data_IF_777625041322
#
_entry.id   IF_777625041322
#
_cell.length_a   1.000
_cell.length_b   1.000
_cell.length_c   1.000
_cell.angle_alpha   90.00
_cell.angle_beta   90.00
_cell.angle_gamma   90.00
#
_symmetry.space_group_name_H-M   'P 1'
#
loop_
_entity.id
_entity.type
_entity.pdbx_description
1 polymer ?
#
# COMPACT_ATOMS: atom_id res chain seq x y z
N UNK A 1 -53.15 -21.71 19.51
CA UNK A 1 -52.09 -21.44 18.23
C UNK A 1 -51.67 -20.46 18.16
N UNK A 2 -50.79 -19.73 18.88
CA UNK A 2 -49.53 -18.50 19.03
C UNK A 2 -48.82 -18.50 17.84
N UNK A 3 -48.75 -18.42 16.92
CA UNK A 3 -47.48 -17.97 15.70
C UNK A 3 -46.61 -17.13 16.23
N UNK A 4 -45.77 -17.79 16.48
CA UNK A 4 -44.06 -17.07 16.41
C UNK A 4 -43.72 -16.90 15.69
N UNK A 5 -43.98 -16.01 15.51
CA UNK A 5 -43.17 -15.18 14.14
C UNK A 5 -41.35 -14.82 14.82
N UNK A 6 -41.02 -15.85 14.73
CA UNK A 6 -39.32 -15.35 14.23
C UNK A 6 -38.98 -14.55 13.38
N UNK A 7 -39.06 -13.21 13.73
CA UNK A 7 -38.38 -12.27 13.33
C UNK A 7 -36.76 -12.98 12.97
N UNK A 8 -36.38 -13.43 11.87
CA UNK A 8 -35.31 -14.02 11.35
C UNK A 8 -34.81 -12.74 10.94
N UNK A 9 -33.91 -11.48 11.71
CA UNK A 9 -32.99 -10.56 11.54
C UNK A 9 -31.83 -11.56 11.01
N UNK A 10 -31.82 -11.54 9.62
CA UNK A 10 -30.79 -11.87 8.11
C UNK A 10 -30.08 -10.71 8.47
N UNK A 11 -29.05 -10.21 9.16
CA UNK A 11 -28.01 -9.44 9.07
C UNK A 11 -27.64 -9.39 7.79
N UNK A 12 -27.91 -8.35 6.69
CA UNK A 12 -27.13 -8.36 5.22
C UNK A 12 -26.04 -7.87 5.79
N UNK A 13 -24.96 -8.71 5.17
CA UNK A 13 -22.97 -8.37 5.34
C UNK A 13 -23.38 -6.60 4.83
N UNK A 14 -22.54 -5.75 5.45
CA UNK A 14 -23.03 -4.54 5.03
C UNK A 14 -21.93 -4.58 3.71
N UNK A 15 -22.52 -3.81 2.83
CA UNK A 15 -21.39 -3.67 1.43
C UNK A 15 -19.92 -3.11 2.22
N UNK A 16 -18.99 -3.58 1.42
CA UNK A 16 -17.77 -2.87 1.98
C UNK A 16 -17.98 -1.58 1.06
N UNK A 17 -17.18 -0.69 1.41
CA UNK A 17 -16.76 0.70 0.88
C UNK A 17 -15.58 0.84 -0.36
N UNK A 18 -15.85 1.28 -1.21
CA UNK A 18 -15.00 1.00 -2.21
C UNK A 18 -13.61 2.51 -1.48
N UNK A 19 -12.54 1.90 -1.37
CA UNK A 19 -11.36 2.69 -1.32
C UNK A 19 -9.96 1.55 -1.65
N UNK A 20 -9.64 2.50 -2.80
CA UNK A 20 -8.68 2.70 -2.88
C UNK A 20 -6.83 3.49 -2.30
N UNK A 21 -6.09 2.21 -2.20
CA UNK A 21 -4.62 2.90 -1.08
C UNK A 21 -3.69 3.38 -2.25
N UNK A 22 -3.44 4.24 -1.80
CA UNK A 22 -2.54 4.83 -2.77
C UNK A 22 -0.62 5.03 -1.85
N UNK A 23 -0.01 3.95 -2.30
CA UNK A 23 1.63 4.05 -1.39
C UNK A 23 1.82 5.80 -2.25
N UNK A 24 2.58 6.15 -1.03
CA UNK A 24 3.58 7.29 -1.87
C UNK A 24 5.50 7.48 -1.11
N UNK A 25 6.70 6.91 -2.33
CA UNK A 25 7.56 7.30 -2.26
C UNK A 25 8.08 8.69 -3.19
N UNK A 26 9.22 9.16 -2.50
CA UNK A 26 9.64 10.21 -3.47
C UNK A 26 11.07 10.70 -2.73
N UNK A 27 11.50 11.60 -3.61
CA UNK A 27 13.06 12.24 -3.15
C UNK A 27 13.14 13.09 -1.93
N UNK A 28 12.86 13.22 -0.87
CA UNK A 28 14.02 14.24 0.48
C UNK A 28 13.81 15.92 -0.54
N UNK A 29 14.85 15.71 -1.24
CA UNK A 29 15.53 17.02 -1.74
C UNK A 29 15.27 17.65 -3.56
N UNK A 30 14.21 18.23 -3.63
CA UNK A 30 13.73 18.84 -4.55
C UNK A 30 14.06 20.06 -5.13
N UNK A 31 14.82 20.93 -6.26
CA UNK A 31 14.59 22.49 -6.49
C UNK A 31 13.23 23.00 -6.73
N UNK A 32 13.13 24.17 -6.89
CA UNK A 32 12.12 24.58 -6.90
C UNK A 32 11.27 24.38 -7.80
N UNK A 33 12.06 24.55 -9.25
CA UNK A 33 11.62 24.26 -10.42
C UNK A 33 11.03 22.11 -10.93
N UNK A 34 11.96 21.53 -10.19
CA UNK A 34 11.46 19.90 -9.94
C UNK A 34 10.20 20.43 -8.69
N UNK A 35 10.02 21.19 -8.12
CA UNK A 35 8.68 20.84 -6.92
C UNK A 35 7.72 21.12 -7.93
N UNK A 36 7.77 22.31 -8.39
CA UNK A 36 6.68 22.61 -9.41
C UNK A 36 6.09 21.84 -10.31
N UNK A 37 6.78 21.29 -10.84
CA UNK A 37 6.93 19.87 -12.12
C UNK A 37 6.25 18.84 -11.61
N UNK A 38 6.59 18.47 -9.83
CA UNK A 38 6.02 16.79 -9.56
C UNK A 38 4.70 17.73 -8.82
N UNK A 39 4.68 18.50 -8.65
CA UNK A 39 3.17 19.17 -8.15
C UNK A 39 2.24 19.45 -8.67
N UNK A 40 2.28 19.84 -9.99
CA UNK A 40 1.77 19.18 -11.79
C UNK A 40 1.19 18.14 -11.99
N UNK A 41 1.90 17.27 -12.20
CA UNK A 41 1.96 16.03 -11.96
C UNK A 41 1.57 15.32 -11.15
N UNK A 42 1.20 14.99 -10.05
CA UNK A 42 0.94 14.47 -8.82
C UNK A 42 -0.68 14.99 -8.82
N UNK A 43 -0.72 16.33 -9.22
CA UNK A 43 -2.26 16.86 -9.48
C UNK A 43 -2.90 15.69 -10.37
N UNK A 44 -2.47 15.63 -11.80
CA UNK A 44 -3.20 15.07 -13.06
C UNK A 44 -2.96 13.80 -11.90
N UNK A 45 -2.15 12.77 -11.77
CA UNK A 45 -2.45 11.80 -11.34
C UNK A 45 -3.46 11.63 -10.23
N UNK A 46 -3.18 12.48 -9.55
CA UNK A 46 -4.81 11.85 -8.20
C UNK A 46 -5.62 12.40 -9.03
N UNK A 47 -6.07 13.28 -9.68
CA UNK A 47 -7.40 13.70 -10.45
C UNK A 47 -7.63 12.20 -11.14
N UNK A 48 -6.71 11.81 -12.05
CA UNK A 48 -7.63 10.55 -13.11
C UNK A 48 -7.58 9.76 -11.91
N UNK A 49 -7.21 9.25 -10.69
CA UNK A 49 -7.44 8.43 -9.97
C UNK A 49 -8.67 8.37 -9.37
N UNK A 50 -9.08 9.66 -8.96
CA UNK A 50 -10.19 10.67 -8.25
C UNK A 50 -11.50 10.17 -9.10
N UNK A 51 -11.11 10.68 -10.09
CA UNK A 51 -12.49 10.88 -11.13
C UNK A 51 -12.72 9.05 -11.33
N UNK A 52 -11.73 8.23 -11.65
CA UNK A 52 -12.28 7.11 -12.13
C UNK A 52 -12.78 6.45 -11.11
N UNK A 53 -12.67 6.46 -9.68
CA UNK A 53 -13.19 5.91 -8.78
C UNK A 53 -14.45 6.45 -8.12
N UNK A 54 -14.91 7.62 -8.74
CA UNK A 54 -15.82 8.39 -8.88
C UNK A 54 -16.87 7.75 -9.86
N UNK A 55 -16.28 7.37 -10.55
CA UNK A 55 -17.25 6.68 -11.95
C UNK A 55 -17.38 5.46 -11.58
N UNK A 56 -16.70 4.34 -10.87
CA UNK A 56 -16.89 2.97 -10.53
C UNK A 56 -18.31 3.03 -9.33
N UNK A 57 -17.93 4.12 -8.29
CA UNK A 57 -19.28 4.11 -7.00
C UNK A 57 -19.57 5.29 -7.42
N UNK A 58 -20.42 5.77 -8.18
CA UNK A 58 -21.41 7.19 -8.32
C UNK A 58 -22.10 7.37 -6.91
N UNK A 59 -22.14 8.52 -6.25
CA UNK A 59 -23.33 8.94 -5.15
C UNK A 59 -24.81 8.90 -5.58
N UNK A 60 -25.10 9.64 -6.36
CA UNK A 60 -26.28 10.07 -6.99
C UNK A 60 -27.11 9.19 -8.15
N UNK A 61 -27.94 9.02 -8.09
CA UNK A 61 -28.61 8.43 -9.58
C UNK A 61 -29.66 9.55 -9.78
N UNK A 62 -29.36 10.89 -9.28
CA UNK A 62 -30.53 11.90 -9.65
C UNK A 62 -30.30 12.85 -10.83
N UNK A 63 -28.99 12.96 -10.94
CA UNK A 63 -28.86 14.08 -11.96
C UNK A 63 -27.79 12.98 -13.23
N UNK A 64 -27.20 12.28 -13.65
CA UNK A 64 -26.39 12.36 -14.62
C UNK A 64 -27.34 10.89 -15.51
N UNK A 65 -27.73 11.01 -16.62
CA UNK A 65 -27.84 9.95 -17.80
C UNK A 65 -27.35 9.17 -18.05
N UNK A 66 -26.00 9.07 -17.19
CA UNK A 66 -25.21 7.84 -17.51
C UNK A 66 -25.80 6.58 -16.63
N UNK A 67 -25.77 5.12 -17.25
CA UNK A 67 -25.93 4.10 -16.29
C UNK A 67 -24.84 3.90 -15.32
N UNK A 68 -25.65 3.28 -14.25
CA UNK A 68 -24.70 2.95 -13.25
C UNK A 68 -24.31 1.97 -13.52
N UNK A 69 -22.30 1.63 -13.60
CA UNK A 69 -21.85 0.92 -13.52
C UNK A 69 -22.60 -0.83 -13.04
N UNK A 70 -22.93 -1.68 -13.28
CA UNK A 70 -23.14 -2.75 -12.46
C UNK A 70 -22.29 -2.97 -10.91
N UNK A 71 -21.01 -3.18 -10.97
CA UNK A 71 -20.24 -3.45 -10.16
C UNK A 71 -20.55 -2.40 -8.85
N UNK A 72 -20.83 -1.06 -9.21
CA UNK A 72 -21.22 -0.27 -7.95
C UNK A 72 -22.47 -0.92 -6.92
N UNK A 73 -23.29 -1.75 -7.31
CA UNK A 73 -24.08 -2.39 -6.31
C UNK A 73 -23.43 -3.29 -5.40
N UNK A 74 -21.87 -3.52 -5.44
CA UNK A 74 -21.17 -4.57 -4.66
C UNK A 74 -20.63 -3.22 -3.51
N UNK A 75 -20.68 -2.02 -3.45
CA UNK A 75 -20.17 -1.17 -2.38
C UNK A 75 -21.02 -0.50 -1.65
N UNK A 76 -21.11 -0.26 -0.37
CA UNK A 76 -21.80 0.84 0.52
C UNK A 76 -22.00 1.81 -0.76
N UNK A 77 -22.70 2.40 -0.55
CA UNK A 77 -23.61 3.97 -1.69
C UNK A 77 -22.64 5.10 -0.80
N UNK A 78 -21.80 4.95 -0.27
CA UNK A 78 -20.99 6.12 0.64
C UNK A 78 -19.86 6.14 -0.76
N UNK A 79 -19.35 7.74 -0.44
CA UNK A 79 -18.10 7.97 -1.38
C UNK A 79 -17.20 7.09 -1.93
N UNK A 80 -16.76 6.55 -2.65
CA UNK A 80 -15.24 6.18 -3.02
C UNK A 80 -14.30 6.97 -1.97
N UNK A 81 -13.50 6.35 -1.77
CA UNK A 81 -12.18 7.12 -0.82
C UNK A 81 -11.03 6.97 -1.53
N UNK A 82 -10.24 7.66 -1.66
CA UNK A 82 -8.60 7.70 -2.79
C UNK A 82 -8.07 7.99 -0.70
N UNK A 83 -7.14 6.70 -0.71
CA UNK A 83 -6.10 7.29 0.91
C UNK A 83 -5.02 7.10 0.33
N UNK A 84 -4.69 8.20 0.77
CA UNK A 84 -2.70 8.58 0.67
C UNK A 84 -2.09 7.88 1.71
N UNK A 85 -0.99 7.08 1.47
CA UNK A 85 -0.44 6.30 2.81
C UNK A 85 1.00 6.78 2.39
N UNK A 86 2.15 7.85 3.19
CA UNK A 86 3.39 8.38 3.17
C UNK A 86 4.16 8.10 3.91
N UNK A 87 5.47 8.78 3.88
CA UNK A 87 6.53 8.57 5.66
C UNK A 87 6.44 9.38 5.97
N UNK A 88 5.71 10.66 5.86
CA UNK A 88 5.69 11.92 6.24
C UNK A 88 7.21 12.74 6.44
N UNK A 89 7.53 12.32 5.22
CA UNK A 89 9.08 13.14 5.32
C UNK A 89 9.00 14.50 4.34
N UNK A 90 10.17 15.30 4.32
CA UNK A 90 10.32 16.54 3.47
C UNK A 90 10.39 15.68 2.13
N UNK A 91 9.89 17.40 1.23
CA UNK A 91 10.31 17.14 -0.15
C UNK A 91 8.81 16.39 -0.80
N UNK A 92 9.01 15.43 -1.38
CA UNK A 92 8.10 14.89 -2.46
C UNK A 92 6.83 14.85 -1.83
N UNK A 93 7.50 13.86 -0.70
CA UNK A 93 5.85 13.69 0.54
C UNK A 93 5.13 14.18 0.73
N UNK A 94 6.15 16.03 0.94
CA UNK A 94 4.91 17.15 1.34
C UNK A 94 4.22 17.40 0.08
N UNK A 95 4.92 17.70 -1.04
CA UNK A 95 4.40 18.29 -2.03
C UNK A 95 2.97 17.35 -2.30
N UNK A 96 3.25 15.62 -2.28
CA UNK A 96 1.93 14.53 -2.35
C UNK A 96 1.21 15.08 -1.49
N UNK A 97 1.30 15.35 -0.24
CA UNK A 97 0.63 15.81 0.85
C UNK A 97 -0.48 16.53 0.58
N UNK A 98 0.40 18.26 0.31
CA UNK A 98 -0.44 19.64 -0.25
C UNK A 98 -1.40 19.08 -1.52
N UNK A 99 -0.97 18.59 -2.51
CA UNK A 99 -1.57 18.36 -3.84
C UNK A 99 -3.03 17.28 -3.69
N UNK A 100 -2.92 16.54 -2.63
CA UNK A 100 -3.82 15.68 -2.23
C UNK A 100 -4.61 16.17 -1.50
N UNK A 101 -4.37 17.16 -0.56
CA UNK A 101 -5.25 17.74 -0.08
C UNK A 101 -5.87 18.93 -0.85
N UNK A 102 -5.32 19.83 -1.90
CA UNK A 102 -5.66 20.57 -2.91
C UNK A 102 -7.22 19.93 -3.71
N UNK A 103 -7.15 18.33 -3.88
CA UNK A 103 -7.72 18.04 -4.58
C UNK A 103 -9.21 18.40 -4.23
N UNK A 104 -10.23 19.17 -5.00
CA UNK A 104 -11.52 19.16 -5.07
C UNK A 104 -12.38 18.54 -5.94
N UNK A 105 -13.16 17.25 -4.71
CA UNK A 105 -14.00 16.55 -6.22
C UNK A 105 -14.89 15.95 -4.64
N UNK A 106 -15.98 16.45 -4.71
CA UNK A 106 -17.30 16.07 -3.41
C UNK A 106 -17.69 15.45 -3.46
N UNK A 107 -17.66 14.22 -4.72
CA UNK A 107 -17.66 13.60 -4.62
C UNK A 107 -17.04 11.95 -3.99
N UNK A 108 -16.07 12.88 -4.27
CA UNK A 108 -14.57 11.48 -3.55
C UNK A 108 -14.07 11.90 -1.90
N UNK A 109 -14.44 10.42 -1.38
CA UNK A 109 -14.00 10.70 0.27
C UNK A 109 -12.43 10.78 -0.31
N UNK A 110 -11.67 11.56 0.76
CA UNK A 110 -10.04 11.84 1.09
C UNK A 110 -10.06 11.25 2.48
N UNK A 111 -8.93 10.41 2.15
CA UNK A 111 -8.42 9.93 3.69
C UNK A 111 -6.47 9.44 3.93
N UNK A 112 -5.63 10.18 4.83
CA UNK A 112 -4.50 10.49 4.63
C UNK A 112 -4.11 9.17 5.75
N UNK A 113 -2.95 8.05 5.24
CA UNK A 113 -2.32 7.52 6.58
C UNK A 113 -0.60 7.31 6.53
N UNK A 114 0.05 7.35 6.95
CA UNK A 114 1.35 7.18 7.37
C UNK A 114 1.83 5.68 8.03
N UNK A 115 3.29 5.75 7.11
CA UNK A 115 4.06 4.66 7.90
C UNK A 115 5.56 5.08 8.38
N UNK A 116 6.04 5.16 9.37
CA UNK A 116 7.09 5.67 9.76
C UNK A 116 8.04 4.60 10.18
N UNK A 117 9.70 4.54 10.24
CA UNK A 117 10.53 3.21 10.12
C UNK A 117 10.95 2.98 11.70
N UNK A 118 10.46 3.93 12.79
CA UNK A 118 10.36 3.69 14.18
C UNK A 118 9.77 4.65 15.01
N UNK A 119 9.48 4.40 16.38
CA UNK A 119 8.47 5.43 17.38
C UNK A 119 8.51 6.89 16.71
N UNK A 120 7.29 7.20 16.91
CA UNK A 120 7.05 8.67 16.22
C UNK A 120 8.14 9.74 16.67
N UNK A 121 8.33 9.46 18.24
CA UNK A 121 9.18 11.07 18.95
C UNK A 121 10.62 11.13 18.33
N UNK A 122 10.86 9.44 17.83
CA UNK A 122 12.41 9.52 17.55
C UNK A 122 12.28 9.88 16.33
N UNK A 123 11.56 9.40 15.34
CA UNK A 123 11.46 9.64 13.73
C UNK A 123 10.86 11.09 13.59
N UNK A 124 10.15 12.20 14.16
CA UNK A 124 9.94 13.57 14.56
C UNK A 124 11.60 14.00 14.72
N UNK A 125 12.14 13.71 15.85
CA UNK A 125 13.60 13.84 16.38
C UNK A 125 14.15 14.27 15.26
N UNK A 126 14.37 13.43 14.21
CA UNK A 126 15.79 13.18 13.22
C UNK A 126 15.14 13.80 12.14
N UNK A 127 14.15 14.74 12.04
CA UNK A 127 13.67 15.68 11.01
C UNK A 127 14.11 17.28 11.10
N UNK A 128 14.66 17.77 9.77
CA UNK A 128 14.79 19.01 10.28
C UNK A 128 13.72 19.61 11.66
N UNK A 129 14.44 21.03 12.04
CA UNK A 129 13.68 21.60 12.88
C UNK A 129 12.33 22.64 11.96
N UNK A 130 12.99 22.94 10.45
CA UNK A 130 12.38 23.95 10.28
C UNK A 130 11.08 22.69 9.55
N UNK A 131 11.42 21.65 9.01
CA UNK A 131 9.92 20.85 9.21
C UNK A 131 8.78 20.76 10.38
N UNK A 132 9.53 20.33 11.36
CA UNK A 132 8.55 19.85 12.62
C UNK A 132 7.01 20.34 12.48
N UNK A 133 6.95 21.67 12.08
CA UNK A 133 5.37 21.92 12.14
C UNK A 133 4.81 20.85 10.84
N UNK A 134 5.38 20.91 9.74
CA UNK A 134 4.18 20.68 8.51
C UNK A 134 4.32 18.85 9.10
N UNK A 135 5.32 18.53 9.60
CA UNK A 135 4.97 16.88 10.64
C UNK A 135 3.98 16.81 11.42
N UNK A 136 4.20 17.58 12.42
CA UNK A 136 2.96 17.76 12.99
C UNK A 136 1.70 18.00 12.38
N UNK A 137 1.38 18.78 11.62
CA UNK A 137 0.04 19.24 10.72
C UNK A 137 -0.10 17.67 9.77
N UNK A 138 0.97 16.97 9.54
CA UNK A 138 0.19 15.75 8.30
C UNK A 138 -0.09 14.81 9.48
N UNK A 139 0.88 14.55 10.49
CA UNK A 139 0.70 13.69 11.91
C UNK A 139 -0.80 13.25 12.39
N UNK A 140 -0.81 15.04 12.33
CA UNK A 140 -2.36 14.83 12.84
C UNK A 140 -3.43 14.94 11.94
N UNK A 141 -3.09 15.19 10.52
CA UNK A 141 -4.40 14.72 9.61
C UNK A 141 -4.35 13.34 9.00
N UNK A 142 -3.69 11.87 9.79
CA UNK A 142 -3.30 11.06 9.46
C UNK A 142 -4.43 10.24 9.93
N UNK A 143 -5.37 9.41 9.68
CA UNK A 143 -6.46 8.61 10.19
C UNK A 143 -5.62 7.67 10.63
N UNK A 144 -4.56 7.10 10.64
CA UNK A 144 -3.77 6.05 11.08
C UNK A 144 -2.42 6.21 11.00
N UNK A 145 -1.73 5.73 11.96
CA UNK A 145 -0.43 5.75 11.27
C UNK A 145 0.53 4.78 12.16
N UNK A 146 1.18 4.08 10.78
CA UNK A 146 1.93 2.39 11.15
C UNK A 146 3.24 2.64 11.79
N UNK A 147 3.83 2.17 12.62
CA UNK A 147 5.26 2.04 13.43
C UNK A 147 5.77 0.83 13.79
N UNK A 148 6.73 0.29 12.51
CA UNK A 148 7.36 -0.52 13.31
C UNK A 148 8.30 -0.61 14.91
N UNK A 149 8.74 -2.07 14.95
CA UNK A 149 10.06 -1.65 16.04
C UNK A 149 11.20 -1.57 15.51
N UNK A 150 11.76 -0.56 14.72
CA UNK A 150 12.45 -0.02 14.29
C UNK A 150 13.39 0.72 15.11
N UNK A 151 14.88 0.75 15.18
CA UNK A 151 15.42 1.48 15.81
C UNK A 151 16.00 2.67 15.07
N UNK A 152 15.92 3.71 15.79
CA UNK A 152 17.01 5.04 15.19
C UNK A 152 18.22 5.01 16.16
N UNK A 153 19.16 4.82 15.91
CA UNK A 153 20.49 4.88 16.41
C UNK A 153 21.28 5.67 15.43
N UNK A 154 21.17 7.49 15.93
CA UNK A 154 21.65 8.71 15.50
C UNK A 154 23.29 8.09 15.72
N UNK A 155 24.12 8.10 14.66
CA UNK A 155 25.39 7.84 15.17
C UNK A 155 26.06 9.26 15.43
N UNK A 156 26.34 9.73 16.82
CA UNK A 156 27.13 10.29 17.28
C UNK A 156 27.41 11.54 16.32
N UNK A 157 26.89 12.84 16.64
CA UNK A 157 27.15 13.67 15.28
C UNK A 157 28.29 14.39 16.64
N UNK A 158 29.41 15.02 15.79
CA UNK A 158 29.63 16.18 16.58
C UNK A 158 28.83 16.67 17.30
N UNK A 159 28.62 16.51 18.93
CA UNK A 159 27.86 17.39 19.59
C UNK A 159 28.20 18.42 19.75
N UNK A 160 27.20 19.45 18.89
CA UNK A 160 26.63 20.74 18.35
C UNK A 160 26.50 20.97 19.89
N UNK A 161 26.65 21.19 21.03
CA UNK A 161 26.41 21.74 22.41
C UNK A 161 25.78 22.81 22.63
N UNK A 162 24.41 22.33 21.78
CA UNK A 162 23.69 23.55 21.48
C UNK A 162 23.67 24.68 23.28
N UNK A 163 24.25 25.32 23.09
CA UNK A 163 24.42 26.34 24.32
C UNK A 163 23.82 26.16 25.82
N UNK A 164 24.15 24.73 26.52
CA UNK A 164 23.47 24.83 27.72
C UNK A 164 24.84 25.49 28.60
N UNK A 165 24.61 27.05 28.93
CA UNK A 165 26.00 27.50 29.43
C UNK A 165 25.52 27.52 30.96
N UNK A 166 26.22 25.78 30.99
CA UNK A 166 26.16 25.76 32.75
C UNK A 166 27.61 26.69 33.65
N UNK A 167 26.71 27.50 33.37
CA UNK A 167 27.61 28.69 34.89
C UNK A 167 27.40 27.72 36.09
N UNK A 168 28.86 26.92 35.99
CA UNK A 168 29.40 27.09 37.60
C UNK A 168 30.44 25.51 37.39
N UNK A 169 31.92 26.21 38.04
CA UNK A 169 32.50 26.08 37.57
C UNK A 169 32.91 24.35 38.38
N UNK A 170 34.00 23.02 37.54
CA UNK A 170 34.84 22.73 37.73
C UNK A 170 35.67 22.17 36.43
N UNK A 171 36.38 22.01 36.52
CA UNK A 171 38.15 21.09 35.43
C UNK A 171 37.10 19.63 34.99
N UNK A 172 36.54 19.72 33.96
CA UNK A 172 36.75 17.95 33.72
C UNK A 172 36.49 18.03 32.32
N UNK A 173 37.73 18.42 31.72
CA UNK A 173 38.33 17.52 30.19
C UNK A 173 37.14 17.00 29.97
N UNK A 174 36.20 16.95 29.46
CA UNK A 174 35.52 16.37 28.18
C UNK A 174 35.97 16.37 26.92
N UNK A 175 36.48 15.10 26.85
CA UNK A 175 37.36 14.34 25.65
C UNK A 175 36.12 13.48 25.00
N UNK A 176 36.19 14.69 23.70
CA UNK A 176 34.34 14.90 23.06
C UNK A 176 35.39 13.65 21.78
N UNK A 177 35.54 11.93 22.62
CA UNK A 177 35.88 11.12 21.27
C UNK A 177 34.74 10.80 20.63
N UNK A 178 35.45 10.93 19.14
CA UNK A 178 34.57 10.71 17.86
C UNK A 178 34.05 9.97 17.82
N UNK A 179 32.82 9.28 17.38
CA UNK A 179 32.44 8.23 17.49
C UNK A 179 33.14 7.12 16.76
N UNK A 180 32.98 5.53 17.32
CA UNK A 180 34.14 4.31 16.60
C UNK A 180 33.37 4.12 15.48
N UNK A 181 34.04 3.94 14.01
CA UNK A 181 34.02 3.80 13.00
C UNK A 181 32.76 2.53 13.12
N UNK A 182 33.00 1.77 13.96
CA UNK A 182 32.13 0.05 14.34
C UNK A 182 30.69 0.76 14.79
N UNK A 183 30.30 1.41 15.31
CA UNK A 183 29.51 2.32 15.97
C UNK A 183 28.77 2.89 14.81
N UNK A 184 28.91 4.02 14.11
CA UNK A 184 28.98 4.62 13.30
C UNK A 184 28.16 3.23 12.09
N UNK A 185 28.66 2.21 11.65
CA UNK A 185 28.39 1.37 10.80
C UNK A 185 27.30 0.58 11.51
N UNK A 186 27.38 -0.05 12.65
CA UNK A 186 26.30 -0.71 12.94
C UNK A 186 24.65 0.59 12.84
N UNK A 187 24.81 1.39 13.45
CA UNK A 187 23.53 2.63 13.19
C UNK A 187 23.00 3.11 11.91
N UNK A 188 24.18 3.17 10.63
CA UNK A 188 23.49 2.77 9.68
C UNK A 188 22.82 1.74 9.03
N UNK A 189 23.69 0.34 9.47
CA UNK A 189 23.05 -0.67 9.37
C UNK A 189 21.71 -0.82 9.63
N UNK A 190 21.71 -0.50 10.92
CA UNK A 190 19.86 -0.64 12.10
C UNK A 190 19.05 0.34 10.76
N UNK A 191 19.57 1.83 11.16
CA UNK A 191 18.91 2.78 10.43
C UNK A 191 18.12 2.14 8.94
N UNK A 192 19.25 1.36 7.85
CA UNK A 192 19.17 0.84 7.13
C UNK A 192 17.54 0.20 6.76
N UNK A 193 18.02 -1.08 7.67
CA UNK A 193 17.13 -2.17 7.99
C UNK A 193 15.56 -1.26 8.41
N UNK A 194 15.64 -0.42 9.07
CA UNK A 194 14.05 0.65 9.51
C UNK A 194 13.39 1.47 8.10
N UNK A 195 14.00 1.38 7.91
CA UNK A 195 14.00 2.03 6.06
C UNK A 195 13.27 1.20 5.12
N UNK A 196 13.93 0.23 5.42
CA UNK A 196 13.13 -0.69 4.43
C UNK A 196 12.00 -1.57 4.69
N UNK A 197 12.30 -1.99 6.33
CA UNK A 197 10.75 -2.08 6.90
C UNK A 197 9.71 -1.21 6.82
N UNK A 198 9.93 -0.12 7.15
CA UNK A 198 9.26 0.93 6.45
C UNK A 198 8.59 0.80 4.81
N UNK A 199 9.31 0.89 4.10
CA UNK A 199 8.99 0.42 2.93
C UNK A 199 7.94 -0.44 2.77
N UNK A 200 8.50 -2.19 3.34
CA UNK A 200 7.65 -2.94 2.96
C UNK A 200 6.31 -3.25 3.68
N UNK A 201 6.33 -1.93 4.80
CA UNK A 201 4.76 -2.02 5.21
C UNK A 201 4.40 -1.00 4.65
N UNK A 202 4.77 -0.10 3.98
CA UNK A 202 3.87 0.82 3.04
C UNK A 202 3.63 -0.43 1.82
N UNK A 203 4.58 -0.90 1.10
CA UNK A 203 4.06 -1.58 -0.07
C UNK A 203 2.88 -2.69 0.66
N UNK A 204 2.58 -3.32 1.97
CA UNK A 204 1.76 -3.98 2.23
C UNK A 204 -0.06 -3.05 2.74
N UNK A 205 0.29 -2.07 2.54
CA UNK A 205 -0.66 -0.97 3.12
C UNK A 205 -1.25 -0.32 1.66
N UNK A 206 -0.83 -0.35 0.32
CA UNK A 206 -1.07 -0.17 -0.96
C UNK A 206 -1.88 -1.11 -1.95
N UNK A 207 -2.27 -0.42 -2.84
CA UNK A 207 -2.65 -1.51 -3.79
C UNK A 207 -2.50 -0.70 -5.40
N UNK A 208 -1.30 0.43 -5.15
CA UNK A 208 -1.04 1.43 -5.88
C UNK A 208 0.23 1.70 -5.57
N UNK A 209 1.81 1.89 -6.10
CA UNK A 209 2.17 3.02 -5.61
C UNK A 209 2.55 4.16 -6.46
N UNK A 210 2.87 5.47 -5.80
CA UNK A 210 3.46 6.88 -6.59
C UNK A 210 4.05 6.74 -6.57
N UNK A 211 5.40 7.09 -7.07
CA UNK A 211 6.57 7.12 -6.97
C UNK A 211 7.31 8.52 -7.48
N UNK A 212 8.19 9.21 -6.74
CA UNK A 212 8.76 10.19 -7.51
C UNK A 212 10.45 10.24 -7.29
N UNK A 213 10.81 10.17 -8.52
CA UNK A 213 11.97 9.28 -8.74
C UNK A 213 12.97 10.32 -10.39
N UNK A 214 14.27 10.49 -10.28
CA UNK A 214 14.88 10.68 -11.36
C UNK A 214 15.76 9.22 -11.65
N UNK A 215 15.41 8.09 -12.47
CA UNK A 215 15.85 7.01 -12.50
C UNK A 215 17.02 6.92 -13.37
N UNK A 216 17.83 8.15 -13.48
CA UNK A 216 19.16 8.44 -13.87
C UNK A 216 20.45 8.21 -12.95
N UNK A 217 19.56 8.62 -11.65
CA UNK A 217 20.78 8.94 -10.32
C UNK A 217 20.54 7.64 -9.57
N UNK A 218 21.84 7.39 -9.40
CA UNK A 218 21.90 6.34 -8.50
C UNK A 218 21.22 6.13 -7.11
N UNK A 219 20.42 5.22 -6.84
CA UNK A 219 19.99 4.65 -5.39
C UNK A 219 20.73 4.52 -4.72
N UNK A 220 19.65 5.21 -3.27
CA UNK A 220 20.26 4.98 -1.90
C UNK A 220 19.91 3.73 -1.19
N UNK A 221 20.58 2.69 -0.84
CA UNK A 221 19.69 1.87 0.49
C UNK A 221 18.49 2.50 1.18
N UNK A 222 17.66 1.96 0.95
CA UNK A 222 16.09 2.10 1.19
C UNK A 222 15.76 3.15 0.82
N UNK A 223 15.97 3.36 -0.18
CA UNK A 223 15.73 4.74 -1.20
C UNK A 223 14.08 4.46 -2.19
N UNK A 224 13.81 5.06 -2.58
CA UNK A 224 12.86 5.53 -3.82
C UNK A 224 12.71 4.11 -4.86
N UNK A 225 14.01 3.97 -5.68
CA UNK A 225 14.01 2.93 -6.61
C UNK A 225 14.03 1.96 -5.54
N UNK A 226 14.80 1.74 -4.78
CA UNK A 226 14.81 0.14 -4.04
C UNK A 226 13.12 -0.24 -3.54
N UNK A 227 12.38 1.04 -2.95
CA UNK A 227 11.11 0.47 -3.34
C UNK A 227 10.34 0.38 -4.16
N UNK A 228 10.88 1.19 -5.24
CA UNK A 228 9.91 0.93 -6.34
C UNK A 228 10.31 -0.42 -7.07
N UNK A 229 11.43 -1.41 -7.01
CA UNK A 229 11.63 -2.47 -7.59
C UNK A 229 11.17 -3.42 -6.67
N UNK A 230 10.78 -3.03 -5.26
CA UNK A 230 10.37 -4.29 -4.10
C UNK A 230 9.17 -4.03 -4.16
N UNK A 231 8.12 -2.66 -4.72
CA UNK A 231 6.71 -2.95 -5.38
C UNK A 231 6.25 -3.65 -6.00
N UNK A 232 7.12 -3.82 -7.25
CA UNK A 232 7.00 -4.80 -8.70
C UNK A 232 7.43 -6.37 -7.92
N UNK A 233 8.01 -6.64 -7.44
CA UNK A 233 8.55 -7.87 -6.99
C UNK A 233 7.10 -8.54 -5.87
N UNK A 234 6.74 -7.66 -5.57
CA UNK A 234 5.16 -7.69 -4.71
C UNK A 234 4.25 -8.16 -5.35
N UNK A 235 4.14 -7.73 -6.86
CA UNK A 235 3.48 -7.57 -7.98
C UNK A 235 2.55 -6.36 -7.54
N UNK A 236 2.62 -5.28 -7.19
CA UNK A 236 2.54 -3.84 -7.12
C UNK A 236 2.74 -2.89 -8.27
N UNK A 237 1.06 -2.34 -8.91
CA UNK A 237 1.71 -1.63 -10.18
C UNK A 237 2.27 -0.59 -9.43
N UNK A 238 3.13 0.78 -10.14
CA UNK A 238 4.10 1.86 -10.17
C UNK A 238 3.62 2.91 -11.41
N UNK A 239 3.36 3.58 -10.44
CA UNK A 239 3.08 5.09 -11.42
C UNK A 239 4.38 6.03 -11.01
N UNK A 240 5.34 6.20 -12.20
CA UNK A 240 6.84 6.91 -11.93
C UNK A 240 6.71 8.33 -12.55
N UNK A 241 6.67 9.23 -11.24
CA UNK A 241 6.76 10.32 -11.84
C UNK A 241 7.97 11.39 -12.01
N UNK A 242 8.62 11.43 -13.22
CA UNK A 242 9.85 12.35 -13.35
C UNK A 242 10.33 13.53 -12.66
N UNK A 243 11.22 14.26 -11.79
CA UNK A 243 10.86 15.06 -11.14
C UNK A 243 11.54 16.35 -12.09
N UNK A 244 12.66 16.24 -12.79
CA UNK A 244 12.70 16.92 -13.95
C UNK A 244 12.05 17.25 -15.21
N UNK A 245 11.44 16.27 -16.06
CA UNK A 245 10.78 16.16 -17.32
C UNK A 245 9.23 16.42 -16.95
N UNK A 246 8.17 15.83 -15.95
CA UNK A 246 7.52 15.54 -15.11
C UNK A 246 7.14 14.29 -16.37
N UNK A 247 7.44 13.75 -17.06
CA UNK A 247 7.14 12.12 -17.25
C UNK A 247 6.55 11.53 -16.17
N UNK A 248 5.46 10.78 -16.95
CA UNK A 248 4.64 9.82 -16.50
C UNK A 248 4.98 8.14 -16.56
N UNK A 249 5.57 7.74 -16.09
CA UNK A 249 5.26 5.97 -16.58
C UNK A 249 4.99 5.13 -15.89
N UNK A 250 4.19 4.33 -16.09
CA UNK A 250 3.43 3.42 -15.72
C UNK A 250 3.88 1.80 -15.80
N UNK A 251 3.97 1.28 -14.55
CA UNK A 251 5.41 0.00 -14.76
C UNK A 251 4.09 -1.25 -14.13
N UNK A 252 4.10 -1.89 -14.88
CA UNK A 252 3.00 -2.91 -14.07
C UNK A 252 4.37 -4.20 -13.91
N UNK A 253 3.96 -4.76 -12.94
CA UNK A 253 4.86 -6.08 -12.34
C UNK A 253 5.53 -6.74 -13.23
N UNK A 254 5.31 -7.53 -14.26
CA UNK A 254 6.01 -8.41 -15.23
C UNK A 254 7.19 -7.15 -16.02
N UNK A 255 6.87 -5.87 -16.29
CA UNK A 255 7.61 -5.15 -16.93
C UNK A 255 9.17 -5.35 -16.54
N UNK A 256 10.12 -5.41 -17.48
CA UNK A 256 11.73 -4.72 -17.23
C UNK A 256 11.43 -3.19 -17.13
N UNK A 257 12.06 -2.94 -15.54
CA UNK A 257 12.17 -1.82 -15.27
C UNK A 257 13.29 -0.75 -15.92
N UNK A 258 14.31 -1.20 -15.87
CA UNK A 258 15.53 -0.93 -16.89
C UNK A 258 14.66 -0.91 -18.00
N UNK A 259 14.49 -2.02 -18.95
CA UNK A 259 13.77 -1.28 -20.29
C UNK A 259 12.97 -0.06 -20.22
N UNK A 260 12.04 0.02 -19.75
CA UNK A 260 11.05 0.74 -19.37
C UNK A 260 11.80 2.60 -19.42
N UNK A 261 12.47 2.22 -18.23
CA UNK A 261 13.27 4.07 -17.81
C UNK A 261 14.33 4.67 -19.10
N UNK A 262 14.90 2.89 -19.71
CA UNK A 262 15.80 3.57 -21.16
C UNK A 262 14.99 3.62 -21.99
N UNK A 263 13.98 4.25 -22.47
CA UNK A 263 13.33 3.94 -23.87
C UNK A 263 13.09 5.83 -24.20
N UNK A 264 13.61 6.42 -23.13
CA UNK A 264 14.08 8.05 -22.98
C UNK A 264 12.86 8.99 -23.45
N UNK A 265 11.89 7.72 -24.54
CA UNK A 265 10.37 8.88 -25.05
C UNK A 265 9.28 8.68 -24.70
N UNK A 266 8.86 7.69 -23.89
CA UNK A 266 8.46 6.42 -23.15
C UNK A 266 7.26 7.09 -22.25
N UNK A 267 7.03 8.27 -21.84
CA UNK A 267 6.03 9.10 -20.95
C UNK A 267 4.71 8.33 -22.02
N UNK A 268 4.14 7.37 -21.50
CA UNK A 268 2.61 6.66 -22.42
C UNK A 268 1.96 8.04 -22.89
N UNK A 269 2.13 7.90 -23.75
CA UNK A 269 0.96 8.88 -24.59
C UNK A 269 -0.18 8.11 -24.22
N UNK A 270 -1.23 8.96 -23.66
CA UNK A 270 -2.60 8.52 -22.94
C UNK A 270 -2.53 7.52 -22.06
N UNK A 271 -1.14 7.59 -21.13
CA UNK A 271 -0.83 7.16 -19.37
C UNK A 271 -2.29 7.44 -18.54
N UNK A 272 -3.07 8.54 -19.13
CA UNK A 272 -4.15 8.72 -18.28
C UNK A 272 -5.52 7.81 -18.42
N UNK A 273 -5.56 7.57 -19.45
CA UNK A 273 -6.50 5.81 -19.91
C UNK A 273 -5.97 4.62 -19.67
N UNK A 274 -4.41 4.37 -19.09
CA UNK A 274 -4.14 3.11 -18.75
C UNK A 274 -4.09 3.24 -17.35
N UNK A 275 -3.76 3.81 -16.50
CA UNK A 275 -3.85 4.69 -15.29
C UNK A 275 -5.20 4.57 -14.92
N UNK A 276 -6.59 5.00 -15.70
CA UNK A 276 -7.81 4.75 -15.45
C UNK A 276 -8.11 3.22 -15.29
N UNK A 277 -7.56 2.40 -16.24
CA UNK A 277 -7.96 0.91 -16.71
C UNK A 277 -7.11 0.36 -15.39
N UNK A 278 -5.99 0.95 -14.91
CA UNK A 278 -5.63 -0.01 -13.51
C UNK A 278 -6.24 0.21 -12.65
N UNK A 279 -6.55 1.61 -12.54
CA UNK A 279 -7.46 1.70 -11.14
C UNK A 279 -9.01 0.94 -11.27
N UNK A 280 -9.71 0.98 -12.51
CA UNK A 280 -10.66 -0.22 -12.94
C UNK A 280 -10.51 -1.87 -12.65
N UNK A 281 -9.05 -2.04 -13.12
CA UNK A 281 -9.25 -3.77 -12.88
C UNK A 281 -8.25 -4.25 -11.46
N UNK A 282 -8.15 -2.31 -10.76
CA UNK A 282 -7.41 -2.86 -8.91
C UNK A 282 -8.97 -3.33 -8.63
N UNK A 283 -9.69 -2.35 -8.74
CA UNK A 283 -11.24 -2.00 -7.90
C UNK A 283 -12.57 -2.82 -8.22
N UNK A 284 -12.56 -3.13 -9.44
CA UNK A 284 -14.17 -3.32 -9.89
C UNK A 284 -13.88 -4.72 -10.47
N UNK A 285 -12.61 -5.34 -10.97
CA UNK A 285 -12.11 -6.58 -11.69
C UNK A 285 -11.22 -6.95 -11.23
N UNK A 286 -10.01 -7.71 -10.13
CA UNK A 286 -9.28 -7.99 -10.34
C UNK A 286 -8.70 -9.54 -10.88
N UNK A 287 -9.65 -9.85 -11.50
CA UNK A 287 -9.69 -11.11 -12.15
C UNK A 287 -9.66 -11.56 -13.73
N UNK A 288 -9.88 -9.63 -14.21
CA UNK A 288 -9.74 -9.62 -15.79
C UNK A 288 -8.29 -9.34 -15.93
N UNK A 289 -7.50 -10.03 -15.45
CA UNK A 289 -5.91 -9.57 -16.37
C UNK A 289 -5.77 -10.10 -17.90
N UNK A 290 -6.01 -9.62 -18.63
CA UNK A 290 -5.37 -9.68 -20.15
C UNK A 290 -6.25 -11.04 -21.16
N UNK A 291 -6.63 -11.97 -20.19
CA UNK A 291 -7.50 -12.89 -21.41
C UNK A 291 -8.73 -12.54 -21.16
N UNK A 292 -9.01 -11.71 -21.32
CA UNK A 292 -10.67 -10.84 -21.51
C UNK A 292 -10.98 -11.66 -22.91
N UNK A 293 -10.70 -12.39 -23.70
CA UNK A 293 -11.17 -12.96 -24.82
C UNK A 293 -12.27 -14.52 -24.16
N UNK A 294 -12.58 -14.49 -22.96
CA UNK A 294 -13.77 -15.52 -22.46
C UNK A 294 -14.74 -14.86 -21.44
N UNK A 295 -15.50 -13.87 -22.55
CA UNK A 295 -16.40 -13.49 -21.63
C UNK A 295 -17.54 -14.50 -20.39
N UNK A 296 -16.80 -15.12 -20.24
CA UNK A 296 -17.07 -16.29 -19.22
C UNK A 296 -16.85 -15.90 -17.71
N UNK A 297 -15.69 -15.52 -17.70
CA UNK A 297 -14.77 -15.17 -16.53
C UNK A 297 -16.14 -14.05 -15.16
N UNK A 298 -16.27 -12.94 -16.26
CA UNK A 298 -16.60 -12.04 -15.68
C UNK A 298 -17.84 -12.25 -15.13
N UNK A 299 -18.75 -12.98 -15.72
CA UNK A 299 -20.14 -13.94 -14.90
C UNK A 299 -19.52 -14.54 -13.93
N UNK A 300 -18.40 -15.36 -13.63
CA UNK A 300 -18.14 -16.36 -12.54
C UNK A 300 -17.37 -15.22 -11.32
N UNK A 301 -16.46 -14.48 -12.07
CA UNK A 301 -16.61 -13.22 -10.29
C UNK A 301 -17.92 -12.46 -9.69
N UNK A 302 -18.75 -12.53 -10.67
CA UNK A 302 -20.13 -11.69 -10.16
C UNK A 302 -20.74 -12.39 -9.06
N UNK A 303 -20.78 -14.24 -9.86
CA UNK A 303 -20.88 -15.08 -8.57
C UNK A 303 -20.20 -15.51 -7.95
N UNK A 304 -18.97 -15.26 -7.32
CA UNK A 304 -18.32 -15.50 -6.31
C UNK A 304 -18.40 -14.49 -5.44
N UNK A 305 -18.65 -12.99 -5.92
CA UNK A 305 -19.17 -11.85 -4.74
C UNK A 305 -20.09 -11.64 -4.45
N UNK A 306 -21.32 -12.38 -4.74
CA UNK A 306 -22.65 -12.53 -4.54
C UNK A 306 -22.78 -14.08 -3.68
N UNK A 307 -21.79 -14.82 -3.69
CA UNK A 307 -21.95 -15.82 -2.75
C UNK A 307 -21.17 -15.81 -1.50
N UNK A 308 -20.11 -14.79 -1.62
CA UNK A 308 -19.01 -14.18 -0.28
C UNK A 308 -19.82 -13.20 0.31
N UNK A 309 -20.42 -12.34 -0.25
CA UNK A 309 -21.29 -11.17 0.54
C UNK A 309 -22.51 -11.16 0.78
N UNK A 310 -23.40 -12.30 0.03
CA UNK A 310 -24.91 -12.18 0.17
C UNK A 310 -25.50 -13.57 0.85
N UNK A 311 -24.47 -14.30 1.36
CA UNK A 311 -24.78 -15.45 1.56
C UNK A 311 -23.50 -16.40 2.57
N UNK A 312 -23.51 -15.24 4.17
CA UNK A 312 -22.39 -15.22 4.80
C UNK A 312 -22.68 -17.06 5.63
N UNK A 313 -24.20 -17.00 5.33
CA UNK A 313 -24.31 -18.55 6.38
C UNK A 313 -24.56 -19.58 5.63
N UNK A 314 -24.70 -19.43 4.31
CA UNK A 314 -25.10 -20.56 3.67
C UNK A 314 -23.48 -21.26 3.54
N UNK A 315 -23.67 -22.47 4.52
CA UNK A 315 -22.72 -23.29 4.28
C UNK A 315 -22.66 -23.55 3.14
N UNK A 316 -21.81 -24.25 1.96
CA UNK A 316 -21.55 -24.77 0.84
C UNK A 316 -22.63 -26.07 0.46
N UNK A 317 -23.51 -25.40 -0.31
CA UNK A 317 -24.37 -26.47 -0.89
C UNK A 317 -24.09 -28.04 -0.58
N UNK A 318 -23.89 -28.66 0.28
CA UNK A 318 -23.59 -30.08 0.55
C UNK A 318 -24.17 -31.03 0.07
N UNK A 319 -25.41 -30.54 -0.35
CA UNK A 319 -26.51 -31.60 -0.66
C UNK A 319 -26.25 -31.37 -2.33
N UNK A 320 -25.59 -30.72 -3.18
CA UNK A 320 -24.95 -30.76 -4.87
C UNK A 320 -24.27 -32.16 -5.24
N UNK A 321 -23.92 -32.93 -3.84
CA UNK A 321 -23.04 -33.78 -4.57
C UNK A 321 -23.10 -35.51 -5.00
N UNK A 322 -24.27 -35.39 -5.35
CA UNK A 322 -24.63 -36.89 -5.88
C UNK A 322 -24.53 -37.03 -7.29
N UNK A 323 -24.55 -35.76 -8.26
CA UNK A 323 -24.83 -36.41 -9.59
C UNK A 323 -23.79 -35.94 -10.86
N UNK A 324 -22.86 -35.40 -10.13
CA UNK A 324 -21.83 -35.28 -11.20
C UNK A 324 -20.47 -35.07 -10.92
N UNK A 325 -19.28 -35.07 -10.86
CA UNK A 325 -17.89 -34.40 -10.64
C UNK A 325 -18.11 -32.99 -10.58
N UNK A 326 -18.90 -32.39 -9.55
CA UNK A 326 -19.09 -30.96 -9.43
C UNK A 326 -17.75 -30.43 -9.30
N UNK A 327 -17.49 -30.03 -9.82
CA UNK A 327 -16.09 -28.29 -9.89
C UNK A 327 -16.18 -27.64 -8.75
N UNK A 328 -15.09 -28.08 -7.52
CA UNK A 328 -15.30 -27.51 -6.03
C UNK A 328 -15.19 -25.89 -6.49
N UNK A 329 -16.43 -25.31 -5.31
CA UNK A 329 -15.94 -23.76 -5.83
C UNK A 329 -15.07 -23.32 -5.01
N UNK A 330 -14.68 -21.84 -5.57
CA UNK A 330 -13.54 -21.48 -5.10
C UNK A 330 -13.56 -20.72 -3.56
N UNK A 331 -14.25 -21.14 -2.87
CA UNK A 331 -14.70 -20.99 -1.69
C UNK A 331 -14.21 -22.51 -0.95
N UNK A 332 -15.27 -23.50 -1.07
CA UNK A 332 -14.92 -24.91 -0.92
C UNK A 332 -13.17 -25.05 -1.01
N UNK A 333 -12.84 -24.82 -2.07
CA UNK A 333 -10.90 -24.65 -2.66
C UNK A 333 -9.78 -24.29 -1.23
N UNK A 334 -10.86 -22.60 -1.30
CA UNK A 334 -9.96 -21.97 -0.50
C UNK A 334 -9.92 -22.09 1.26
N UNK A 335 -11.52 -22.77 1.68
CA UNK A 335 -11.48 -23.30 2.45
C UNK A 335 -10.12 -24.56 3.03
N UNK A 336 -10.50 -25.12 1.87
CA UNK A 336 -9.56 -26.49 1.76
C UNK A 336 -8.27 -26.51 2.36
N UNK A 337 -7.80 -25.48 1.52
CA UNK A 337 -6.01 -25.09 1.40
C UNK A 337 -5.96 -24.75 3.02
N UNK A 338 -6.56 -23.70 2.92
CA UNK A 338 -6.74 -23.03 4.34
C UNK A 338 -6.61 -24.22 5.83
N UNK A 339 -7.99 -24.73 5.76
CA UNK A 339 -7.70 -25.82 6.59
C UNK A 339 -6.27 -26.92 6.69
N UNK A 340 -6.14 -27.21 5.19
CA UNK A 340 -5.07 -28.07 5.10
C UNK A 340 -3.73 -27.68 5.18
N UNK A 341 -3.45 -25.83 5.33
CA UNK A 341 -2.64 -25.34 6.04
C UNK A 341 -2.12 -25.54 7.78
N UNK A 342 -3.33 -25.53 8.15
CA UNK A 342 -3.63 -25.75 9.93
C UNK A 342 -3.63 -26.91 9.93
N UNK A 343 -3.94 -28.26 9.15
CA UNK A 343 -3.70 -29.78 9.64
C UNK A 343 -2.43 -30.06 10.05
N UNK A 344 -2.11 -30.41 11.60
CA UNK A 344 -1.28 -30.97 12.00
C UNK A 344 -0.30 -31.68 11.00
N UNK A 345 0.90 -31.06 10.43
CA UNK A 345 1.64 -32.07 9.64
C UNK A 345 1.78 -33.11 10.08
N UNK A 346 1.28 -34.41 9.49
CA UNK A 346 1.19 -35.83 9.55
C UNK A 346 2.25 -36.17 10.49
N UNK A 347 2.42 -36.57 11.43
CA UNK A 347 4.38 -36.72 12.10
C UNK A 347 4.13 -38.12 11.47
N UNK A 348 5.14 -38.37 10.67
CA UNK A 348 5.57 -40.03 10.55
C UNK A 348 6.12 -40.36 11.76
N UNK A 349 4.93 -40.97 12.67
CA UNK A 349 5.61 -41.90 13.69
C UNK A 349 6.89 -42.73 12.55
N UNK A 350 8.11 -42.17 13.50
CA UNK A 350 9.71 -43.73 12.92
C UNK A 350 8.64 -44.53 13.45
N UNK A 351 8.64 -45.56 12.46
CA UNK A 351 8.07 -46.98 12.37
C UNK A 351 9.16 -47.37 13.30
N UNK A 352 9.62 -47.90 14.33
CA UNK A 352 10.53 -48.10 15.45
C UNK A 352 11.62 -49.52 14.88
N UNK A 353 12.66 -49.76 14.93
CA UNK A 353 12.84 -51.31 13.80
C UNK A 353 12.35 -51.99 14.83
N UNK A 354 11.51 -53.49 13.85
CA UNK A 354 10.73 -54.08 14.13
C UNK A 354 11.92 -55.12 15.18
N UNK A 355 11.67 -55.14 16.05
CA UNK A 355 12.27 -56.28 16.87
C UNK A 355 12.57 -57.65 16.62
N UNK A 356 13.28 -57.97 15.44
CA UNK A 356 13.86 -59.39 15.45
C UNK A 356 14.59 -59.93 16.29
N UNK A 357 14.35 -60.87 17.15
CA UNK A 357 15.10 -62.05 17.56
C UNK A 357 16.31 -61.67 17.97
N UNK A 358 15.89 -61.62 19.30
CA UNK A 358 17.65 -62.23 20.34
C UNK A 358 17.55 -63.52 20.51
N UNK A 359 17.73 -64.63 20.42
CA UNK A 359 17.97 -65.92 20.15
C UNK A 359 19.09 -66.53 20.81
N UNK A 360 19.72 -66.33 22.69
CA UNK A 360 20.78 -67.13 22.54
C UNK A 360 20.21 -68.12 23.80
#
# INVERSE_FOLDING_TARGET
MSDSTLSSTQSSLLSPDLVLRVGFAGKRQLDAGQSETVAARLRDVFSVIGWRLVEIAPMDDAANERPVPSIARFYSQKRPTLRLIHGLCEGADTIAYDVFQELVMPALGKDIAAVVPFPITDYRASRDPDFLPEFDKQLAASSYVVVPDGIYDKPDGPIHSSNQKSTIGNHQSSISLAPSPERTHLANRRRARAYRCQSALLLRQSDLLVAVVNPDLEGKPGGTLETVRSALDFELPVVLVHPNTGEVFLIEPDDDLLAVLSHGSGASMGWQESLAAWVTQITADPERSDDASRHTSASHGHRLMDEFFQQPSAQPDSHAIETAPTRKTFREWLWEKLHDHFKPAKTKIPVGPSAAAFSH
#
